data_IF_077288884334
#
_entry.id   IF_077288884334
#
_cell.length_a   1.000
_cell.length_b   1.000
_cell.length_c   1.000
_cell.angle_alpha   90.00
_cell.angle_beta   90.00
_cell.angle_gamma   90.00
#
_symmetry.space_group_name_H-M   'P 1'
#
loop_
_entity.id
_entity.type
_entity.pdbx_description
1 polymer ?
#
# COMPACT_ATOMS: atom_id res chain seq x y z
N UNK A 1 -29.93 60.03 -36.26
CA UNK A 1 -31.27 59.19 -35.99
C UNK A 1 -30.64 57.51 -36.41
N UNK A 2 -29.99 56.60 -35.01
CA UNK A 2 -29.38 55.74 -35.61
C UNK A 2 -30.05 54.22 -35.21
N UNK A 3 -30.67 53.83 -35.97
CA UNK A 3 -31.62 52.33 -36.03
C UNK A 3 -30.70 50.97 -35.66
N UNK A 4 -30.96 50.56 -34.25
CA UNK A 4 -30.09 49.59 -33.93
C UNK A 4 -31.19 48.07 -34.38
N UNK A 5 -30.10 47.48 -35.27
CA UNK A 5 -30.91 46.37 -35.60
C UNK A 5 -31.34 45.47 -34.65
N UNK A 6 -32.80 44.65 -34.62
CA UNK A 6 -33.54 44.00 -33.35
C UNK A 6 -32.99 42.29 -33.42
N UNK A 7 -32.32 41.98 -34.76
CA UNK A 7 -31.69 40.58 -35.24
C UNK A 7 -31.04 40.02 -34.35
N UNK A 8 -30.21 40.50 -34.19
CA UNK A 8 -28.79 40.11 -33.53
C UNK A 8 -29.13 39.70 -32.08
N UNK A 9 -29.90 39.88 -31.05
CA UNK A 9 -30.20 39.65 -29.65
C UNK A 9 -30.97 38.52 -29.49
N UNK A 10 -31.82 38.34 -30.47
CA UNK A 10 -32.34 36.64 -30.10
C UNK A 10 -31.84 35.58 -30.07
N UNK A 11 -30.84 35.63 -30.99
CA UNK A 11 -29.55 34.23 -31.09
C UNK A 11 -28.84 34.40 -29.99
N UNK A 12 -28.59 34.92 -29.11
CA UNK A 12 -27.76 35.58 -27.81
C UNK A 12 -28.61 35.08 -27.28
N UNK A 13 -29.64 35.04 -26.60
CA UNK A 13 -30.71 34.70 -25.67
C UNK A 13 -30.51 33.31 -25.67
N UNK A 14 -31.30 33.21 -26.97
CA UNK A 14 -31.11 31.38 -27.03
C UNK A 14 -29.76 30.60 -26.97
N UNK A 15 -28.89 31.25 -26.78
CA UNK A 15 -27.38 30.45 -27.15
C UNK A 15 -27.09 30.50 -25.12
N UNK A 16 -27.56 31.78 -24.89
CA UNK A 16 -27.28 31.48 -23.59
C UNK A 16 -28.22 30.76 -22.17
N UNK A 17 -29.59 30.34 -22.94
CA UNK A 17 -30.22 29.23 -22.60
C UNK A 17 -29.68 27.99 -22.69
N UNK A 18 -29.26 27.53 -23.62
CA UNK A 18 -28.63 25.82 -23.89
C UNK A 18 -27.28 26.25 -22.82
N UNK A 19 -26.45 27.05 -22.95
CA UNK A 19 -25.51 26.96 -22.14
C UNK A 19 -25.89 27.04 -20.71
N UNK A 20 -27.00 27.55 -20.18
CA UNK A 20 -27.38 27.87 -18.40
C UNK A 20 -27.83 26.23 -18.18
N UNK A 21 -28.27 25.49 -19.47
CA UNK A 21 -29.58 23.86 -18.97
C UNK A 21 -27.61 22.90 -19.33
N UNK A 22 -26.81 22.86 -19.97
CA UNK A 22 -25.85 22.20 -19.93
C UNK A 22 -25.12 22.34 -18.32
N UNK A 23 -24.69 23.88 -18.60
CA UNK A 23 -23.93 23.84 -17.22
C UNK A 23 -25.46 23.64 -15.56
N UNK A 24 -26.04 23.68 -15.78
CA UNK A 24 -26.83 23.16 -14.57
C UNK A 24 -27.08 21.57 -14.56
N UNK A 25 -26.92 20.64 -15.47
CA UNK A 25 -27.12 19.53 -15.64
C UNK A 25 -25.52 18.87 -15.35
N UNK A 26 -24.44 19.78 -15.33
CA UNK A 26 -23.29 19.33 -14.85
C UNK A 26 -22.97 19.60 -13.29
N UNK A 27 -23.78 20.08 -12.91
CA UNK A 27 -23.68 20.49 -11.68
C UNK A 27 -24.46 19.41 -10.53
N UNK A 28 -25.74 18.73 -11.17
CA UNK A 28 -26.55 17.64 -10.79
C UNK A 28 -25.88 16.63 -10.85
N UNK A 29 -25.06 16.38 -11.53
CA UNK A 29 -24.01 14.88 -11.42
C UNK A 29 -22.65 14.77 -10.67
N UNK A 30 -22.13 16.30 -10.05
CA UNK A 30 -21.00 16.10 -8.81
C UNK A 30 -21.53 15.68 -7.55
N UNK A 31 -22.79 15.26 -7.08
CA UNK A 31 -22.79 14.99 -6.22
C UNK A 31 -23.29 13.61 -5.63
N UNK A 32 -22.20 12.69 -6.52
CA UNK A 32 -21.98 11.35 -6.27
C UNK A 32 -21.07 11.45 -4.69
N UNK A 33 -21.05 10.88 -3.38
CA UNK A 33 -20.23 11.17 -2.58
C UNK A 33 -19.05 10.31 -2.90
N UNK A 34 -18.06 10.98 -2.75
CA UNK A 34 -16.34 10.19 -3.38
C UNK A 34 -16.72 8.98 -2.20
N UNK A 35 -16.57 8.03 -2.20
CA UNK A 35 -16.90 6.96 -1.16
C UNK A 35 -14.92 7.04 -1.38
N UNK A 36 -13.62 7.44 -1.04
CA UNK A 36 -12.92 7.59 -0.84
C UNK A 36 -12.87 6.02 -0.02
N UNK A 37 -13.13 5.50 -0.16
CA UNK A 37 -12.61 3.84 0.54
C UNK A 37 -11.43 3.70 0.69
N UNK A 38 -10.75 4.59 1.96
CA UNK A 38 -9.67 4.55 2.58
C UNK A 38 -9.06 2.99 2.44
N UNK A 39 -8.00 2.98 1.27
CA UNK A 39 -7.17 1.70 1.17
C UNK A 39 -6.21 1.83 2.47
N UNK A 40 -6.47 0.39 2.78
CA UNK A 40 -5.59 0.02 3.85
C UNK A 40 -4.40 -0.92 3.50
N UNK A 41 -3.20 -0.16 3.30
CA UNK A 41 -1.80 -1.40 2.35
C UNK A 41 -0.69 -1.36 3.61
N UNK A 42 -0.10 -2.31 3.62
CA UNK A 42 0.85 -2.59 3.73
C UNK A 42 2.42 -3.19 2.73
N UNK A 43 3.11 -2.20 2.57
CA UNK A 43 4.07 -2.40 2.01
C UNK A 43 5.23 -3.34 2.49
N UNK A 44 5.80 -3.86 1.21
CA UNK A 44 6.62 -5.43 1.42
C UNK A 44 8.03 -4.97 0.53
N UNK A 45 8.98 -4.71 0.54
CA UNK A 45 10.02 -4.27 -0.43
C UNK A 45 11.50 -5.07 0.06
N UNK A 46 11.19 -6.22 -0.91
CA UNK A 46 12.49 -7.46 -1.01
C UNK A 46 13.81 -6.81 -2.11
N UNK A 47 14.67 -6.44 -1.95
CA UNK A 47 15.62 -6.14 -2.61
C UNK A 47 17.54 -6.89 -1.90
N UNK A 48 18.03 -6.46 -3.02
CA UNK A 48 19.61 -6.76 -2.86
C UNK A 48 20.24 -5.88 -2.39
N UNK A 49 21.13 -6.04 -1.52
CA UNK A 49 22.23 -4.79 -1.41
C UNK A 49 23.24 -5.15 -0.06
N UNK A 50 24.29 -5.01 -0.51
CA UNK A 50 25.66 -5.38 0.02
C UNK A 50 26.04 -6.61 0.07
N UNK A 51 25.68 -7.46 -0.96
CA UNK A 51 25.78 -9.20 -1.37
C UNK A 51 24.97 -9.85 0.14
N UNK A 52 23.50 -9.39 0.67
CA UNK A 52 22.81 -9.72 1.77
C UNK A 52 21.06 -9.37 1.03
N UNK A 53 19.95 -9.98 1.49
CA UNK A 53 18.74 -9.90 0.89
C UNK A 53 18.20 -8.96 2.12
N UNK A 54 16.99 -8.31 1.46
CA UNK A 54 17.06 -7.09 2.86
C UNK A 54 15.00 -7.03 2.70
N UNK A 55 14.39 -6.74 3.70
CA UNK A 55 12.82 -6.68 3.72
C UNK A 55 12.77 -4.95 4.77
N UNK A 56 12.23 -4.58 3.47
CA UNK A 56 11.78 -3.29 4.19
C UNK A 56 10.35 -3.16 4.52
N UNK A 57 9.77 -3.26 5.29
CA UNK A 57 8.79 -3.29 5.80
C UNK A 57 7.70 -1.77 5.88
N UNK A 58 6.78 -1.43 5.61
CA UNK A 58 6.06 -0.03 5.89
C UNK A 58 4.36 -0.38 6.47
N UNK A 59 4.49 -0.22 7.71
CA UNK A 59 2.35 -0.71 8.25
C UNK A 59 2.50 0.99 8.43
N UNK A 60 0.66 1.17 8.13
CA UNK A 60 -0.07 1.88 9.14
C UNK A 60 0.67 1.87 10.86
N UNK A 61 0.75 2.80 11.51
CA UNK A 61 1.09 2.66 12.51
C UNK A 61 -0.15 2.34 13.94
N UNK A 62 -1.02 3.37 13.55
CA UNK A 62 -2.28 2.61 14.19
C UNK A 62 -3.37 1.88 14.13
N UNK A 63 -3.30 1.23 12.97
CA UNK A 63 -3.46 -0.14 12.69
C UNK A 63 -2.36 -1.37 12.72
N UNK A 64 -0.88 -1.03 13.27
CA UNK A 64 -0.24 -2.24 13.77
C UNK A 64 -0.23 -1.77 15.53
N UNK A 65 -0.53 -0.84 16.27
CA UNK A 65 -1.12 -0.94 17.27
C UNK A 65 -2.18 -1.41 17.80
N UNK A 66 -3.08 -1.36 17.14
CA UNK A 66 -4.35 -1.86 17.58
C UNK A 66 -3.78 -3.52 16.78
N UNK A 67 -3.34 -4.03 15.92
CA UNK A 67 -3.12 -5.21 16.06
C UNK A 67 -1.88 -6.02 17.21
N UNK A 68 -0.68 -5.51 17.65
CA UNK A 68 -0.07 -5.64 18.44
C UNK A 68 -0.69 -5.80 19.86
N UNK A 69 -1.54 -4.62 20.22
CA UNK A 69 -2.18 -4.56 21.72
C UNK A 69 -1.39 -3.32 22.24
N UNK A 70 -2.57 -2.87 22.86
CA UNK A 70 -1.69 -1.64 23.59
C UNK A 70 -0.79 -2.02 25.12
N UNK A 71 -0.87 -2.86 25.45
CA UNK A 71 -0.42 -3.75 26.90
C UNK A 71 1.47 -3.90 26.81
N UNK A 72 1.67 -3.64 24.81
CA UNK A 72 3.45 -3.52 24.99
C UNK A 72 3.83 -2.64 25.92
N UNK A 73 4.83 -2.69 26.48
CA UNK A 73 5.61 -2.25 27.38
C UNK A 73 5.86 -0.42 27.20
N UNK A 74 5.96 0.39 28.11
CA UNK A 74 6.48 1.66 27.59
C UNK A 74 7.67 2.26 26.90
N UNK A 75 8.71 1.26 26.78
CA UNK A 75 10.23 0.91 26.38
C UNK A 75 10.01 0.87 24.88
N UNK A 76 11.42 1.31 23.41
CA UNK A 76 11.14 0.74 22.45
C UNK A 76 11.47 -0.65 22.17
N UNK A 77 12.42 -1.11 23.43
CA UNK A 77 12.73 -2.50 22.72
C UNK A 77 11.58 -3.42 22.93
N UNK A 78 10.61 -2.98 23.89
CA UNK A 78 9.24 -3.61 24.40
C UNK A 78 8.13 -4.07 22.94
N UNK A 79 8.30 -2.71 22.13
CA UNK A 79 8.19 -2.34 20.84
C UNK A 79 8.56 -3.34 20.05
N UNK A 80 9.87 -3.12 19.72
CA UNK A 80 10.88 -4.46 18.55
C UNK A 80 10.54 -5.67 19.25
N UNK A 81 10.31 -5.78 20.50
CA UNK A 81 10.35 -7.48 20.52
C UNK A 81 9.15 -8.03 20.17
N UNK A 82 7.97 -7.29 20.46
CA UNK A 82 6.51 -7.31 19.92
C UNK A 82 5.70 -7.26 18.86
N UNK A 83 7.10 -6.01 17.67
CA UNK A 83 6.91 -6.27 16.57
C UNK A 83 7.71 -7.37 15.97
N UNK A 84 8.92 -7.71 15.89
CA UNK A 84 9.50 -8.74 15.51
C UNK A 84 8.68 -9.72 15.36
N UNK A 85 7.93 -10.41 16.86
CA UNK A 85 7.49 -11.84 17.40
C UNK A 85 5.93 -11.61 16.29
N UNK A 86 5.26 -10.64 15.87
CA UNK A 86 4.39 -10.74 15.65
C UNK A 86 4.61 -10.49 13.89
N UNK A 87 5.56 -9.89 13.44
CA UNK A 87 5.71 -10.18 11.68
C UNK A 87 6.35 -11.66 11.28
N UNK A 88 7.39 -11.59 12.27
CA UNK A 88 7.81 -13.54 11.82
C UNK A 88 6.12 -14.18 12.49
N UNK A 89 5.30 -14.00 13.17
CA UNK A 89 4.33 -14.85 12.79
C UNK A 89 3.33 -14.84 11.71
N UNK A 90 3.46 -13.44 11.16
CA UNK A 90 2.07 -13.21 10.11
C UNK A 90 3.35 -13.62 8.63
N UNK A 91 4.47 -13.65 8.77
CA UNK A 91 4.93 -13.56 7.29
C UNK A 91 6.03 -14.62 7.57
N UNK A 92 6.13 -15.28 6.26
CA UNK A 92 6.82 -15.73 5.73
C UNK A 92 7.73 -15.85 4.32
N UNK A 93 8.64 -15.99 4.48
CA UNK A 93 9.17 -15.86 2.78
C UNK A 93 10.56 -17.19 2.77
N UNK A 94 10.54 -17.80 1.71
CA UNK A 94 11.68 -18.51 0.92
C UNK A 94 12.48 -18.02 -0.33
N UNK A 95 13.28 -18.57 -0.95
CA UNK A 95 14.35 -18.37 -1.86
C UNK A 95 14.75 -19.31 -2.47
N UNK A 96 14.38 -19.77 -3.29
CA UNK A 96 14.74 -21.09 -4.00
C UNK A 96 14.60 -22.36 -2.94
N UNK A 97 13.47 -22.17 -2.80
CA UNK A 97 12.94 -23.36 -1.23
C UNK A 97 13.84 -23.20 -0.10
N UNK A 98 14.58 -22.52 -0.08
CA UNK A 98 15.25 -22.19 1.21
C UNK A 98 14.74 -21.16 2.22
N UNK A 99 13.83 -21.32 3.25
CA UNK A 99 13.16 -20.20 4.12
C UNK A 99 13.77 -19.47 5.03
N UNK A 100 13.52 -18.16 4.64
CA UNK A 100 14.24 -17.16 5.15
C UNK A 100 13.91 -17.06 6.70
N UNK A 101 15.03 -16.47 7.73
CA UNK A 101 15.08 -15.90 8.83
C UNK A 101 14.82 -14.48 8.41
N UNK A 102 14.40 -13.52 9.80
CA UNK A 102 14.45 -12.60 9.59
C UNK A 102 14.95 -11.77 10.72
N UNK A 103 16.37 -10.72 10.50
CA UNK A 103 17.15 -10.16 11.74
C UNK A 103 16.92 -8.74 11.60
N UNK A 104 15.75 -8.84 12.49
CA UNK A 104 15.58 -6.99 12.14
C UNK A 104 16.22 -6.16 13.06
N UNK A 105 17.49 -5.31 11.98
CA UNK A 105 18.08 -4.26 12.18
C UNK A 105 17.77 -3.25 12.97
N UNK A 106 16.59 -2.62 12.19
CA UNK A 106 16.28 -1.22 12.81
C UNK A 106 14.39 -0.96 12.12
N UNK A 107 13.81 -0.22 13.61
CA UNK A 107 12.59 -0.04 13.82
C UNK A 107 12.25 1.76 13.65
N UNK A 108 12.10 2.21 12.71
CA UNK A 108 11.57 3.86 12.78
C UNK A 108 10.22 3.67 12.93
N UNK A 109 9.82 4.42 13.94
CA UNK A 109 8.45 5.11 14.34
C UNK A 109 8.08 6.72 14.03
N UNK A 110 7.47 6.54 12.77
CA UNK A 110 7.01 8.24 12.41
C UNK A 110 5.60 8.53 12.60
N UNK A 111 5.26 9.59 12.42
CA UNK A 111 3.71 9.94 12.96
C UNK A 111 2.66 8.99 12.41
N UNK A 112 2.55 8.47 11.34
CA UNK A 112 1.52 7.40 10.66
C UNK A 112 2.27 6.08 10.27
N UNK A 113 3.44 5.88 9.96
CA UNK A 113 3.57 4.88 9.51
C UNK A 113 5.00 4.56 10.42
N UNK A 114 4.56 2.78 10.91
CA UNK A 114 6.22 2.24 11.27
C UNK A 114 6.84 1.74 9.95
N UNK A 115 8.50 1.90 10.26
CA UNK A 115 9.40 1.39 8.74
C UNK A 115 10.02 0.60 9.37
N UNK A 116 10.22 -0.92 9.06
CA UNK A 116 10.75 -2.07 9.23
C UNK A 116 11.82 -2.45 9.07
N UNK A 117 13.55 -2.19 9.35
CA UNK A 117 14.23 -2.87 8.46
C UNK A 117 14.68 -4.05 8.59
N UNK A 118 14.50 -5.34 8.00
CA UNK A 118 15.10 -6.70 8.07
C UNK A 118 16.21 -7.13 7.20
N UNK A 119 17.37 -7.58 7.38
CA UNK A 119 18.39 -8.86 6.64
C UNK A 119 17.41 -9.99 7.06
N UNK A 120 17.84 -10.84 5.60
CA UNK A 120 17.32 -12.00 5.52
C UNK A 120 19.14 -12.80 5.95
N UNK A 121 18.59 -13.78 7.00
CA UNK A 121 19.58 -15.13 6.93
C UNK A 121 19.66 -16.11 5.72
N UNK A 122 19.98 -15.64 4.80
CA UNK A 122 19.76 -16.76 3.78
C UNK A 122 21.16 -16.44 2.75
N UNK A 123 22.38 -17.33 2.32
CA UNK A 123 23.01 -16.91 1.79
C UNK A 123 22.84 -16.18 0.25
N UNK A 124 23.43 -15.31 -0.37
CA UNK A 124 23.57 -14.83 -1.22
C UNK A 124 24.00 -15.84 -2.53
N UNK A 125 22.88 -16.17 -3.63
CA UNK A 125 22.03 -16.70 -4.59
C UNK A 125 21.39 -16.71 -6.00
N UNK A 126 21.96 -16.99 -6.93
CA UNK A 126 20.85 -16.63 -7.99
C UNK A 126 19.59 -17.37 -7.84
N UNK A 127 18.61 -16.16 -7.99
CA UNK A 127 16.97 -16.38 -7.79
C UNK A 127 16.26 -16.80 -8.69
N UNK A 128 15.75 -17.79 -8.63
CA UNK A 128 15.06 -19.12 -9.48
C UNK A 128 13.34 -18.57 -9.37
N UNK A 129 13.26 -18.55 -7.49
CA UNK A 129 12.09 -18.17 -7.21
C UNK A 129 12.33 -17.99 -5.94
N UNK A 130 10.81 -17.20 -5.72
CA UNK A 130 10.37 -16.30 -4.26
C UNK A 130 9.46 -17.03 -3.88
N UNK A 131 9.05 -17.82 -2.44
CA UNK A 131 7.53 -17.53 -2.01
C UNK A 131 7.70 -16.71 -0.34
N UNK A 132 6.31 -16.19 -1.04
CA UNK A 132 5.73 -15.18 0.34
C UNK A 132 4.50 -15.96 0.69
N UNK A 133 4.42 -15.96 1.65
CA UNK A 133 2.92 -15.95 2.74
C UNK A 133 3.08 -14.45 3.67
N UNK A 134 2.38 -14.18 3.48
CA UNK A 134 1.95 -12.65 4.35
C UNK A 134 0.57 -12.47 4.73
N UNK A 135 -0.19 -12.58 6.38
CA UNK A 135 -0.97 -12.25 7.07
C UNK A 135 -1.08 -10.65 7.60
N UNK A 136 0.50 -10.49 7.52
CA UNK A 136 -0.19 -8.89 8.33
C UNK A 136 -1.12 -8.16 8.22
N UNK A 137 -1.53 -7.93 9.35
CA UNK A 137 -2.97 -7.03 9.60
C UNK A 137 -3.96 -7.35 8.62
N UNK A 138 -3.90 -8.44 7.99
CA UNK A 138 -5.26 -9.03 6.97
C UNK A 138 -5.81 -9.73 7.65
N UNK A 139 -5.84 -9.98 8.61
CA UNK A 139 -6.99 -10.51 9.89
C UNK A 139 -7.96 -9.69 10.87
N UNK A 140 -7.39 -8.64 10.96
CA UNK A 140 -7.93 -7.63 11.72
C UNK A 140 -8.47 -5.87 11.27
N UNK A 141 -7.97 -5.73 10.21
CA UNK A 141 -7.63 -4.79 9.01
C UNK A 141 -8.97 -5.27 8.01
N UNK A 142 -10.07 -4.90 7.82
CA UNK A 142 -11.43 -5.36 6.57
C UNK A 142 -10.23 -4.35 5.25
N UNK A 143 -10.57 -5.34 4.26
CA UNK A 143 -9.78 -4.43 3.34
C UNK A 143 -8.55 -4.25 2.96
N UNK A 144 -7.81 -4.67 4.32
CA UNK A 144 -6.42 -4.72 3.93
C UNK A 144 -5.81 -5.19 2.92
N UNK A 145 -4.62 -4.79 2.26
CA UNK A 145 -4.01 -5.39 1.31
C UNK A 145 -2.17 -5.19 1.01
N UNK A 146 -1.64 -6.10 1.30
CA UNK A 146 0.46 -6.12 1.19
C UNK A 146 0.36 -6.48 -0.36
N UNK A 147 1.16 -5.34 -0.45
CA UNK A 147 1.86 -5.46 -1.59
C UNK A 147 3.01 -5.83 -1.59
N UNK A 148 3.71 -6.93 -1.90
CA UNK A 148 5.01 -7.70 -2.04
C UNK A 148 5.73 -6.59 -3.48
N UNK A 149 6.82 -6.18 -2.78
CA UNK A 149 7.57 -5.68 -4.40
C UNK A 149 8.83 -6.75 -4.03
N UNK A 150 9.44 -7.07 -5.23
CA UNK A 150 10.41 -7.96 -5.41
C UNK A 150 11.82 -7.59 -6.94
N UNK A 151 12.52 -6.63 -6.53
CA UNK A 151 13.76 -6.41 -7.57
C UNK A 151 15.20 -7.07 -7.93
N UNK A 152 14.97 -7.83 -8.68
CA UNK A 152 16.25 -9.02 -8.57
C UNK A 152 16.04 -9.46 -10.09
N UNK A 153 17.49 -8.94 -10.43
CA UNK A 153 17.89 -9.74 -11.91
C UNK A 153 17.22 -8.40 -13.00
N UNK A 154 17.46 -7.30 -12.68
CA UNK A 154 16.95 -6.03 -13.39
C UNK A 154 15.61 -5.97 -13.62
N UNK A 155 14.77 -6.87 -12.82
CA UNK A 155 13.47 -6.90 -13.22
C UNK A 155 12.76 -6.62 -11.33
N UNK A 156 11.87 -5.57 -11.50
CA UNK A 156 10.65 -5.32 -10.14
C UNK A 156 9.35 -6.00 -10.68
N UNK A 157 8.71 -6.68 -9.82
CA UNK A 157 7.73 -7.56 -10.06
C UNK A 157 6.93 -6.84 -8.57
N UNK A 158 5.37 -6.75 -8.85
CA UNK A 158 4.77 -6.43 -7.30
C UNK A 158 3.85 -7.19 -7.35
N UNK A 159 3.29 -7.75 -6.23
CA UNK A 159 1.79 -8.59 -6.38
C UNK A 159 1.60 -7.95 -4.61
N UNK A 160 -0.30 -8.35 -5.05
CA UNK A 160 -0.83 -7.97 -4.31
C UNK A 160 -1.79 -9.03 -3.48
N UNK A 161 -1.69 -9.10 -2.01
CA UNK A 161 -2.33 -9.97 -1.54
C UNK A 161 -2.92 -9.28 -0.34
N UNK A 162 -4.05 -9.94 -0.45
CA UNK A 162 -4.94 -9.97 0.63
C UNK A 162 -5.95 -11.23 1.32
N UNK A 163 -7.03 -11.15 2.12
CA UNK A 163 -7.56 -11.98 3.11
C UNK A 163 -8.25 -13.10 2.19
N UNK A 164 -8.41 -13.32 0.60
CA UNK A 164 -8.68 -14.01 -0.47
C UNK A 164 -7.73 -14.83 -0.96
N UNK A 165 -6.26 -13.90 -0.94
CA UNK A 165 -4.83 -14.48 -1.66
C UNK A 165 -3.84 -14.10 -0.83
N UNK A 166 -3.55 -14.89 0.61
CA UNK A 166 -2.47 -13.99 1.28
C UNK A 166 -0.95 -14.70 0.78
N UNK A 167 -0.64 -15.47 -0.08
CA UNK A 167 0.42 -15.88 -0.56
C UNK A 167 0.48 -15.90 -2.79
N UNK A 168 2.07 -15.95 -2.93
CA UNK A 168 2.47 -15.91 -3.87
C UNK A 168 3.57 -16.79 -4.27
N UNK A 169 3.49 -17.13 -5.34
CA UNK A 169 5.10 -17.63 -5.87
C UNK A 169 5.65 -16.54 -6.78
N UNK A 170 6.54 -16.26 -6.89
CA UNK A 170 7.37 -15.79 -8.14
C UNK A 170 8.81 -16.17 -8.37
N UNK A 171 8.42 -16.49 -10.42
CA UNK A 171 9.36 -17.09 -10.78
C UNK A 171 10.76 -16.33 -11.57
N UNK A 172 11.55 -16.58 -11.63
CA UNK A 172 12.36 -15.26 -12.22
C UNK A 172 13.18 -15.68 -13.80
#
# INVERSE_FOLDING_TARGET
MISLYPWKINNFVSAMKKVCIVLSLLVLNGGLPAIAHDLNFGLFDLFEKDQAYFMEIRLDKANLVEAVGNDVGSTKEDWNCALSQYLNTHMSLSINGIKASFDYEEFIFLDDVIVVMAKLDIPIQNISEIQVENTVLLEIIENQLNIIKASFHDKRRSFRLSKKRFSTTIKY
#
